data_IF_012052013006
#
_entry.id   IF_012052013006
#
_cell.length_a   1.000
_cell.length_b   1.000
_cell.length_c   1.000
_cell.angle_alpha   90.00
_cell.angle_beta   90.00
_cell.angle_gamma   90.00
#
_symmetry.space_group_name_H-M   'P 1'
#
loop_
_entity.id
_entity.type
_entity.pdbx_description
1 polymer ?
#
# COMPACT_ATOMS: atom_id res chain seq x y z
N UNK A 1 19.97 6.87 -7.65
CA UNK A 1 18.94 6.04 -6.79
C UNK A 1 18.30 5.41 -7.06
N UNK A 2 18.09 4.41 -7.33
CA UNK A 2 16.60 3.59 -8.44
C UNK A 2 15.59 3.42 -7.31
N UNK A 3 14.25 4.13 -7.51
CA UNK A 3 13.27 3.89 -7.09
C UNK A 3 12.84 2.82 -7.51
N UNK A 4 12.59 1.83 -7.32
CA UNK A 4 11.28 0.10 -7.82
C UNK A 4 10.12 0.81 -7.48
N UNK A 5 9.11 0.47 -8.77
CA UNK A 5 7.71 0.49 -8.05
C UNK A 5 6.83 -0.54 -8.37
N UNK A 6 6.28 -1.42 -7.67
CA UNK A 6 5.42 -2.33 -7.59
C UNK A 6 4.09 -1.87 -8.24
N UNK A 7 3.15 -2.66 -8.64
CA UNK A 7 2.07 -2.36 -9.30
C UNK A 7 1.22 -3.51 -8.45
N UNK A 8 -0.22 -3.27 -8.21
CA UNK A 8 -1.16 -4.16 -7.64
C UNK A 8 -2.21 -4.32 -8.57
N UNK A 9 -3.27 -5.16 -9.00
CA UNK A 9 -4.68 -4.77 -9.63
C UNK A 9 -5.54 -5.74 -8.54
N UNK A 10 -6.45 -5.14 -7.91
CA UNK A 10 -7.26 -5.41 -6.98
C UNK A 10 -8.90 -5.16 -7.49
N UNK A 11 -9.26 -6.55 -7.58
CA UNK A 11 -11.00 -6.98 -8.60
C UNK A 11 -12.10 -6.68 -7.11
N UNK A 12 -12.81 -5.96 -6.78
CA UNK A 12 -13.42 -5.68 -5.96
C UNK A 12 -14.98 -4.88 -6.08
N UNK A 13 -16.15 -5.28 -5.69
CA UNK A 13 -17.37 -4.17 -5.89
C UNK A 13 -17.25 -3.31 -5.42
N UNK A 14 -18.10 -2.46 -6.17
CA UNK A 14 -18.76 -0.84 -6.37
C UNK A 14 -18.85 -0.54 -4.58
N UNK A 15 -19.60 -1.29 -4.05
CA UNK A 15 -20.06 -1.19 -2.71
C UNK A 15 -18.75 -1.33 -1.44
N UNK A 16 -18.00 -1.99 -2.48
CA UNK A 16 -16.51 -2.40 -1.18
C UNK A 16 -15.35 -1.47 -1.26
N UNK A 17 -15.42 -0.56 -2.43
CA UNK A 17 -14.31 -0.01 -3.00
C UNK A 17 -13.43 0.94 -1.58
N UNK A 18 -14.49 1.57 -1.14
CA UNK A 18 -14.16 2.05 0.43
C UNK A 18 -13.51 1.71 1.63
N UNK A 19 -14.27 0.48 1.64
CA UNK A 19 -13.38 -0.77 2.83
C UNK A 19 -12.41 -0.94 2.13
N UNK A 20 -12.22 -1.28 1.04
CA UNK A 20 -10.73 -1.82 0.25
C UNK A 20 -9.40 -0.72 0.48
N UNK A 21 -9.85 0.36 -0.20
CA UNK A 21 -9.27 1.47 -0.06
C UNK A 21 -8.49 1.51 1.32
N UNK A 22 -9.63 1.67 2.29
CA UNK A 22 -9.34 1.74 3.64
C UNK A 22 -8.39 0.74 4.74
N UNK A 23 -8.60 -0.22 3.97
CA UNK A 23 -8.14 -1.78 4.68
C UNK A 23 -6.32 -1.72 4.06
N UNK A 24 -5.84 -0.95 2.73
CA UNK A 24 -4.61 -1.15 1.66
C UNK A 24 -3.71 -0.92 3.07
N UNK A 25 -2.79 -1.91 3.24
CA UNK A 25 -1.25 -1.21 4.35
C UNK A 25 -0.59 -0.08 3.93
N UNK A 26 0.00 0.19 5.00
CA UNK A 26 0.81 1.58 4.33
C UNK A 26 1.78 1.28 3.32
N UNK A 27 1.29 2.62 2.79
CA UNK A 27 2.59 2.87 1.76
C UNK A 27 1.97 2.45 0.59
N UNK A 28 0.99 1.72 0.41
CA UNK A 28 0.41 2.03 -0.99
C UNK A 28 -0.79 3.18 -1.58
N UNK A 29 -0.07 3.50 -3.19
CA UNK A 29 -0.54 4.44 -3.53
C UNK A 29 -1.93 4.18 -4.40
N UNK A 30 -3.20 4.90 -4.34
CA UNK A 30 -3.95 4.85 -5.34
C UNK A 30 -4.12 5.37 -6.68
N UNK A 31 -3.71 4.52 -7.73
CA UNK A 31 -3.04 4.87 -8.98
C UNK A 31 -4.95 5.36 -9.78
N UNK A 32 -5.39 4.26 -9.90
CA UNK A 32 -6.39 4.43 -10.86
C UNK A 32 -7.65 3.65 -10.15
N UNK A 33 -8.54 3.97 -10.94
CA UNK A 33 -10.20 2.85 -10.25
C UNK A 33 -10.78 2.50 -11.67
N UNK A 34 -10.92 1.04 -12.56
CA UNK A 34 -11.36 1.17 -13.95
C UNK A 34 -13.06 0.27 -13.44
N UNK A 35 -13.85 1.04 -14.23
CA UNK A 35 -15.35 -0.07 -14.18
C UNK A 35 -14.79 -1.26 -15.22
N UNK A 36 -15.44 -2.44 -14.44
CA UNK A 36 -15.11 -3.58 -15.18
C UNK A 36 -16.43 -3.81 -15.80
N UNK A 37 -17.21 -3.31 -16.59
CA UNK A 37 -18.17 -4.17 -17.73
C UNK A 37 -18.24 -5.24 -18.24
N UNK A 38 -18.16 -6.41 -18.80
CA UNK A 38 -18.43 -7.54 -18.93
C UNK A 38 -18.57 -6.75 -20.67
N UNK A 39 -17.66 -7.38 -21.19
CA UNK A 39 -17.68 -6.50 -23.12
C UNK A 39 -19.32 -7.82 -23.48
N UNK A 40 -20.22 -7.30 -23.77
CA UNK A 40 -21.06 -8.03 -24.64
C UNK A 40 -22.53 -7.49 -23.55
N UNK A 41 -22.03 -7.55 -22.28
CA UNK A 41 -23.69 -7.12 -20.84
C UNK A 41 -24.39 -5.31 -21.65
N UNK A 42 -24.69 -5.23 -22.85
CA UNK A 42 -25.37 -3.90 -23.08
C UNK A 42 -26.54 -3.68 -22.43
N UNK A 43 -27.12 -4.93 -21.47
CA UNK A 43 -28.75 -5.03 -21.51
C UNK A 43 -29.10 -5.59 -19.31
N UNK A 44 -27.44 -5.94 -19.08
CA UNK A 44 -27.43 -6.42 -18.11
C UNK A 44 -26.68 -5.61 -17.35
N UNK A 45 -26.74 -4.86 -16.37
CA UNK A 45 -25.81 -3.54 -15.50
C UNK A 45 -25.23 -5.01 -14.50
N UNK A 46 -24.61 -5.64 -14.56
CA UNK A 46 -23.80 -6.59 -13.77
C UNK A 46 -23.31 -5.81 -12.65
N UNK A 47 -23.19 -6.10 -11.17
CA UNK A 47 -23.44 -4.93 -10.12
C UNK A 47 -22.06 -4.79 -10.03
N UNK A 48 -21.62 -2.98 -10.17
CA UNK A 48 -20.78 -2.82 -10.96
C UNK A 48 -19.50 -3.34 -10.25
N UNK A 49 -18.50 -4.49 -10.96
CA UNK A 49 -17.30 -4.98 -10.36
C UNK A 49 -16.44 -3.64 -10.79
N UNK A 50 -15.15 -3.43 -10.07
CA UNK A 50 -14.25 -2.51 -10.65
C UNK A 50 -12.74 -3.31 -10.44
N UNK A 51 -11.80 -2.44 -11.08
CA UNK A 51 -10.28 -2.82 -10.96
C UNK A 51 -9.83 -1.49 -10.27
N UNK A 52 -9.20 -1.90 -9.25
CA UNK A 52 -8.47 -0.51 -8.71
C UNK A 52 -7.11 -1.20 -8.62
N UNK A 53 -6.36 0.23 -9.08
CA UNK A 53 -4.72 0.25 -9.40
C UNK A 53 -4.27 0.37 -8.20
N UNK A 54 -3.12 -0.29 -7.62
CA UNK A 54 -2.53 0.46 -6.05
C UNK A 54 -1.24 0.60 -7.11
N UNK A 55 -0.36 1.09 -6.20
CA UNK A 55 1.42 1.29 -6.59
C UNK A 55 1.79 1.30 -5.13
N UNK A 56 3.29 0.90 -4.96
CA UNK A 56 4.10 1.04 -3.59
C UNK A 56 5.35 1.58 -4.40
N UNK A 57 6.01 2.53 -3.89
CA UNK A 57 7.63 2.45 -3.91
C UNK A 57 8.39 1.62 -2.83
N UNK A 58 9.45 1.43 -3.03
CA UNK A 58 10.52 0.54 -2.54
C UNK A 58 11.89 1.75 -2.82
N UNK A 59 12.54 2.26 -2.36
CA UNK A 59 13.78 2.55 -2.30
C UNK A 59 15.10 1.35 -1.96
N UNK A 60 15.83 1.60 -2.89
CA UNK A 60 16.51 0.23 -3.09
C UNK A 60 17.75 1.06 -1.95
N UNK A 61 17.88 1.46 -1.16
CA UNK A 61 18.58 2.90 -0.61
C UNK A 61 19.16 2.40 1.03
N UNK A 62 17.84 2.11 1.57
CA UNK A 62 17.68 2.04 3.13
C UNK A 62 17.14 0.66 3.77
N UNK A 63 17.90 -0.17 3.47
CA UNK A 63 17.56 -1.91 4.40
C UNK A 63 18.81 -1.57 5.24
N UNK A 64 19.43 -0.91 5.57
CA UNK A 64 20.47 -1.19 6.23
C UNK A 64 19.98 0.37 7.48
N UNK A 65 19.12 1.00 7.21
CA UNK A 65 19.10 2.21 8.19
C UNK A 65 17.63 1.96 8.99
N UNK A 66 16.86 1.03 8.98
CA UNK A 66 15.96 0.59 10.16
C UNK A 66 17.04 -0.50 10.98
N UNK A 67 17.95 -0.60 10.97
CA UNK A 67 19.07 -1.28 11.94
C UNK A 67 19.56 -0.08 13.20
N UNK A 68 19.60 0.91 12.08
CA UNK A 68 20.25 2.44 12.61
C UNK A 68 19.50 2.59 14.01
N UNK A 69 18.01 2.98 13.44
CA UNK A 69 17.59 3.82 14.11
C UNK A 69 16.83 3.27 15.42
N UNK A 70 16.63 1.88 15.33
CA UNK A 70 16.05 0.87 16.36
C UNK A 70 17.47 0.94 17.10
N UNK A 71 18.65 0.93 16.63
CA UNK A 71 19.84 0.74 17.79
C UNK A 71 20.20 2.37 18.64
N UNK A 72 19.89 3.05 17.80
CA UNK A 72 20.16 4.56 18.27
C UNK A 72 19.06 4.48 19.68
N UNK A 73 17.80 4.34 19.06
CA UNK A 73 16.73 4.12 20.32
C UNK A 73 16.91 3.29 21.36
N UNK A 74 17.60 2.24 21.08
CA UNK A 74 18.45 0.89 22.31
C UNK A 74 19.08 1.80 23.26
N UNK A 75 20.48 2.10 22.35
CA UNK A 75 21.21 3.39 23.12
C UNK A 75 21.17 4.68 24.07
N UNK A 76 19.89 5.00 23.32
CA UNK A 76 19.00 6.15 24.30
C UNK A 76 18.43 5.46 25.25
N UNK A 77 17.81 4.51 25.55
CA UNK A 77 16.95 4.28 26.42
C UNK A 77 18.33 3.87 27.75
N UNK A 78 19.22 2.78 27.00
CA UNK A 78 20.10 2.12 27.80
C UNK A 78 21.04 3.02 28.73
N UNK A 79 21.46 4.54 28.08
CA UNK A 79 22.22 5.47 28.79
C UNK A 79 21.15 6.20 29.90
N UNK A 80 20.10 6.02 29.68
CA UNK A 80 19.18 6.82 30.55
C UNK A 80 19.11 5.68 31.52
N UNK A 81 19.04 5.01 32.21
CA UNK A 81 19.13 3.62 32.24
C UNK A 81 20.49 3.56 33.95
N UNK A 82 21.20 3.90 33.11
CA UNK A 82 22.69 3.64 33.70
C UNK A 82 23.17 4.81 34.81
N UNK A 83 22.21 6.01 34.75
CA UNK A 83 23.00 7.18 35.74
C UNK A 83 21.75 7.29 36.88
N UNK A 84 21.46 5.71 37.74
CA UNK A 84 21.19 5.45 38.85
C UNK A 84 22.16 5.09 39.69
#
# INVERSE_FOLDING_TARGET
CTTNRVYRVIQCQEKEVTQLMSSLSDGWKFEQLIGHSPVGSSYMYPEGEFLCIVSKQYDRGTREDNNTSVSERVKILQERGSRM
#
